data_IF_121682199639
#
_entry.id   IF_121682199639
#
_cell.length_a   1.000
_cell.length_b   1.000
_cell.length_c   1.000
_cell.angle_alpha   90.00
_cell.angle_beta   90.00
_cell.angle_gamma   90.00
#
_symmetry.space_group_name_H-M   'P 1'
#
loop_
_entity.id
_entity.type
_entity.pdbx_description
1 polymer ?
#
# COMPACT_ATOMS: atom_id res chain seq x y z
N UNK A 1 -14.33 -11.52 -14.39
CA UNK A 1 -13.83 -10.00 -13.73
C UNK A 1 -12.54 -10.22 -13.23
N UNK A 2 -11.23 -8.98 -13.90
CA UNK A 2 -9.90 -9.72 -13.86
C UNK A 2 -9.44 -9.21 -12.70
N UNK A 3 -10.16 -8.09 -12.16
CA UNK A 3 -9.24 -7.49 -10.94
C UNK A 3 -10.50 -7.93 -9.40
N UNK A 4 -9.94 -8.64 -8.57
CA UNK A 4 -11.27 -8.83 -7.66
C UNK A 4 -11.23 -8.10 -5.86
N UNK A 5 -10.03 -7.07 -5.98
CA UNK A 5 -10.26 -6.25 -5.59
C UNK A 5 -11.04 -5.17 -5.51
N UNK A 6 -12.03 -4.59 -4.58
CA UNK A 6 -12.73 -3.75 -4.72
C UNK A 6 -12.33 -1.95 -4.69
N UNK A 7 -10.79 -1.99 -4.19
CA UNK A 7 -10.03 -0.94 -5.03
C UNK A 7 -9.41 -0.69 -6.02
N UNK A 8 -9.26 -1.89 -6.45
CA UNK A 8 -8.75 -2.05 -7.79
C UNK A 8 -9.67 -1.91 -9.26
N UNK A 9 -11.02 -2.50 -9.17
CA UNK A 9 -11.85 -2.46 -9.52
C UNK A 9 -12.82 -0.93 -9.62
N UNK A 10 -12.42 0.22 -8.60
CA UNK A 10 -12.74 1.38 -8.28
C UNK A 10 -12.01 2.30 -9.35
N UNK A 11 -10.74 2.15 -9.32
CA UNK A 11 -9.59 2.75 -10.07
C UNK A 11 -9.84 2.39 -11.55
N UNK A 12 -10.32 1.02 -11.91
CA UNK A 12 -10.50 0.35 -13.23
C UNK A 12 -11.73 1.56 -13.79
N UNK A 13 -12.56 1.94 -13.25
CA UNK A 13 -13.62 2.55 -13.32
C UNK A 13 -13.27 3.94 -13.82
N UNK A 14 -12.09 4.62 -13.30
CA UNK A 14 -11.70 5.96 -13.51
C UNK A 14 -10.65 5.86 -14.92
N UNK A 15 -10.05 4.77 -14.99
CA UNK A 15 -9.08 4.68 -16.11
C UNK A 15 -9.61 5.00 -17.19
N UNK A 16 -8.51 5.35 -18.20
CA UNK A 16 -9.03 5.71 -19.57
C UNK A 16 -9.09 4.21 -20.32
N UNK A 17 -7.92 3.31 -19.92
CA UNK A 17 -7.99 2.07 -20.60
C UNK A 17 -8.88 1.05 -20.16
N UNK A 18 -9.50 0.72 -20.72
CA UNK A 18 -10.65 -0.82 -20.27
C UNK A 18 -10.35 -1.98 -20.59
N UNK A 19 -9.77 -2.34 -21.68
CA UNK A 19 -9.32 -3.31 -22.31
C UNK A 19 -7.64 -3.83 -22.45
N UNK A 20 -7.57 -5.37 -22.01
CA UNK A 20 -6.18 -5.11 -21.65
C UNK A 20 -5.79 -5.98 -22.97
N UNK A 21 -4.30 -5.42 -23.74
CA UNK A 21 -3.91 -6.36 -24.85
C UNK A 21 -2.70 -6.81 -24.29
N UNK A 22 -2.56 -7.56 -23.26
CA UNK A 22 -1.56 -8.25 -22.42
C UNK A 22 -1.77 -9.13 -21.84
N UNK A 23 -1.58 -10.38 -21.38
CA UNK A 23 -1.75 -11.43 -20.40
C UNK A 23 -2.02 -10.85 -19.01
N UNK A 24 -0.89 -9.74 -18.73
CA UNK A 24 -0.45 -9.48 -17.25
C UNK A 24 -2.08 -8.09 -17.26
N UNK A 25 -2.95 -8.18 -16.29
CA UNK A 25 -3.84 -6.76 -16.01
C UNK A 25 -2.91 -5.53 -15.69
N UNK A 26 -3.17 -4.14 -16.09
CA UNK A 26 -2.89 -3.04 -15.39
C UNK A 26 -3.32 -2.14 -14.91
N UNK A 27 -3.22 -1.36 -14.33
CA UNK A 27 -4.19 0.03 -14.21
C UNK A 27 -3.29 1.48 -14.73
N UNK A 28 -3.50 2.09 -15.20
CA UNK A 28 -2.77 3.55 -15.52
C UNK A 28 -3.67 4.92 -14.97
N UNK A 29 -2.55 5.07 -13.64
CA UNK A 29 -3.20 6.47 -13.29
C UNK A 29 -2.52 7.87 -13.88
N UNK A 30 -2.88 8.73 -13.76
CA UNK A 30 -2.67 9.84 -14.18
C UNK A 30 -1.27 10.77 -13.25
N UNK A 31 -1.18 10.03 -12.32
CA UNK A 31 -0.01 10.96 -11.86
C UNK A 31 0.68 9.75 -10.48
N UNK A 32 2.21 10.05 -10.21
CA UNK A 32 2.40 9.34 -8.91
C UNK A 32 2.07 9.18 -7.76
N UNK A 33 1.49 10.37 -7.29
CA UNK A 33 0.64 9.99 -6.51
C UNK A 33 -0.33 9.28 -6.13
N UNK A 34 -1.30 9.47 -7.22
CA UNK A 34 -1.94 8.66 -7.69
C UNK A 34 -2.14 6.94 -7.22
N UNK A 35 -0.39 6.40 -7.75
CA UNK A 35 -0.25 5.33 -7.51
C UNK A 35 0.10 5.12 -6.45
N UNK A 36 0.27 5.91 -5.73
CA UNK A 36 0.60 6.01 -3.80
C UNK A 36 -0.34 5.55 -2.99
N UNK A 37 -1.50 6.29 -3.75
CA UNK A 37 -2.82 6.16 -3.04
C UNK A 37 -3.20 4.93 -3.27
N UNK A 38 -3.31 4.41 -4.56
CA UNK A 38 -3.86 3.17 -4.99
C UNK A 38 -3.31 1.71 -4.19
N UNK A 39 -2.20 1.82 -4.26
CA UNK A 39 -1.17 0.76 -3.53
C UNK A 39 -1.30 1.19 -2.09
N UNK A 40 -1.71 2.20 -1.23
CA UNK A 40 -1.71 1.97 0.18
C UNK A 40 -2.99 2.10 0.66
N UNK A 41 -3.91 2.07 -0.31
CA UNK A 41 -5.45 1.80 -0.49
C UNK A 41 -5.83 -0.06 -0.47
N UNK A 42 -5.04 -0.17 -1.86
CA UNK A 42 -4.72 -2.00 -1.64
C UNK A 42 -4.40 -2.56 -0.56
N UNK A 43 -2.94 -2.24 0.07
CA UNK A 43 -3.05 -3.01 0.98
C UNK A 43 -3.41 -2.59 2.08
N UNK A 44 -3.77 -1.90 2.50
CA UNK A 44 -5.22 -1.57 3.75
C UNK A 44 -6.25 -2.35 3.42
N UNK A 45 -6.81 -2.77 2.27
CA UNK A 45 -7.80 -3.48 1.73
C UNK A 45 -7.12 -4.87 1.78
N UNK A 46 -5.80 -5.52 1.46
CA UNK A 46 -5.82 -6.59 2.15
C UNK A 46 -5.12 -6.74 3.32
N UNK A 47 -4.41 -5.83 4.01
CA UNK A 47 -4.38 -6.32 5.28
C UNK A 47 -5.45 -6.06 6.41
N UNK A 48 -6.82 -5.85 6.25
CA UNK A 48 -8.04 -5.76 6.58
C UNK A 48 -8.62 -7.45 6.77
N UNK A 49 -8.21 -8.42 5.48
CA UNK A 49 -8.96 -9.61 5.51
C UNK A 49 -7.78 -10.43 5.88
N UNK A 50 -6.14 -9.74 6.32
CA UNK A 50 -5.36 -10.70 6.49
C UNK A 50 -3.87 -10.44 7.94
N UNK A 51 -5.25 -10.41 8.66
CA UNK A 51 -4.20 -9.21 10.12
C UNK A 51 -2.92 -10.33 10.39
N UNK A 52 -2.73 -11.22 10.60
CA UNK A 52 -1.36 -12.52 10.47
C UNK A 52 -0.47 -12.45 9.18
N UNK A 53 -0.86 -11.30 8.14
CA UNK A 53 -0.44 -12.12 7.03
C UNK A 53 1.26 -11.74 6.54
N UNK A 54 1.67 -12.20 5.78
CA UNK A 54 3.26 -11.49 5.86
C UNK A 54 3.44 -10.84 4.54
N UNK A 55 3.88 -9.82 4.68
CA UNK A 55 3.93 -9.00 3.75
C UNK A 55 6.11 -8.34 3.60
N UNK A 56 6.32 -8.68 2.00
CA UNK A 56 7.70 -8.34 1.97
C UNK A 56 7.43 -6.68 0.90
N UNK A 57 8.42 -5.75 1.51
CA UNK A 57 8.31 -4.60 0.66
C UNK A 57 9.31 -3.97 0.45
N UNK A 58 9.72 -3.25 -0.48
CA UNK A 58 11.18 -2.86 -0.83
C UNK A 58 11.56 -1.49 -0.22
N UNK A 59 12.95 -1.00 0.11
CA UNK A 59 12.86 -0.15 1.05
C UNK A 59 13.61 0.89 0.33
N UNK A 60 13.00 1.29 -1.35
CA UNK A 60 13.05 1.76 -2.88
C UNK A 60 12.38 3.46 -2.27
N UNK A 61 13.27 3.94 -2.75
CA UNK A 61 12.47 5.77 -2.87
C UNK A 61 11.07 5.38 -3.45
N UNK A 62 10.97 5.29 -4.58
CA UNK A 62 10.03 4.74 -5.57
C UNK A 62 8.34 4.33 -4.74
N UNK A 63 8.62 3.99 -3.24
CA UNK A 63 7.81 3.65 -2.14
C UNK A 63 7.08 4.78 -1.41
N UNK A 64 8.01 5.94 -1.54
CA UNK A 64 7.45 7.40 -0.73
C UNK A 64 6.07 7.57 -0.59
N UNK A 65 5.30 7.86 -1.86
CA UNK A 65 4.00 7.73 -2.13
C UNK A 65 3.05 6.50 -1.10
N UNK A 66 3.27 5.81 -1.11
CA UNK A 66 2.66 4.60 -0.79
C UNK A 66 2.90 4.77 0.68
N UNK A 67 3.82 4.74 1.50
CA UNK A 67 4.37 4.71 2.87
C UNK A 67 3.61 6.03 3.08
N UNK A 68 3.63 7.32 2.33
CA UNK A 68 3.08 8.08 3.15
C UNK A 68 1.46 8.01 3.20
N UNK A 69 0.57 7.74 2.14
CA UNK A 69 -0.36 7.40 1.82
C UNK A 69 -1.31 6.34 3.00
N UNK A 70 -0.59 5.05 2.81
CA UNK A 70 -0.71 4.33 4.37
C UNK A 70 -0.53 4.83 5.78
N UNK A 71 0.27 5.57 6.22
CA UNK A 71 0.38 5.93 7.32
C UNK A 71 -0.88 7.19 7.54
N UNK A 72 -0.90 7.87 6.60
CA UNK A 72 -1.95 9.44 6.59
C UNK A 72 -3.64 8.36 6.31
N UNK A 73 -3.67 7.56 6.14
CA UNK A 73 -5.38 7.07 6.50
C UNK A 73 -5.29 6.30 7.47
N UNK A 74 -4.36 5.32 8.17
CA UNK A 74 -4.08 4.73 8.93
C UNK A 74 -4.41 5.88 10.06
N UNK A 75 -3.88 7.02 10.07
CA UNK A 75 -3.65 8.25 11.38
C UNK A 75 -4.88 8.79 11.28
N UNK A 76 -5.77 8.86 9.96
CA UNK A 76 -6.93 9.75 9.79
C UNK A 76 -8.27 8.67 9.48
N UNK A 77 -8.22 7.36 10.13
CA UNK A 77 -9.31 6.82 9.39
C UNK A 77 -10.70 7.00 9.28
N UNK A 78 -10.85 7.87 10.63
CA UNK A 78 -12.26 8.16 11.27
C UNK A 78 -12.52 9.36 10.67
N UNK A 79 -11.62 10.08 10.17
CA UNK A 79 -11.90 11.70 10.04
C UNK A 79 -12.97 11.81 8.41
N UNK A 80 -13.72 12.30 8.35
CA UNK A 80 -14.81 12.56 7.37
C UNK A 80 -14.33 12.54 5.53
N UNK A 81 -13.05 13.38 5.66
CA UNK A 81 -12.62 13.46 4.45
C UNK A 81 -11.55 11.93 4.21
N UNK A 82 -10.57 11.06 5.07
CA UNK A 82 -10.42 10.22 4.92
C UNK A 82 -11.71 8.60 4.46
N UNK A 83 -12.58 9.01 5.39
CA UNK A 83 -13.86 8.11 5.34
C UNK A 83 -14.67 7.93 3.65
N UNK A 84 -14.67 9.59 3.19
CA UNK A 84 -14.92 9.92 1.96
C UNK A 84 -14.34 9.36 0.64
N UNK A 85 -12.63 9.28 0.86
CA UNK A 85 -12.03 8.49 0.11
C UNK A 85 -12.47 6.61 -0.02
N UNK A 86 -12.42 6.37 1.25
CA UNK A 86 -12.54 5.14 0.89
C UNK A 86 -13.62 4.19 0.98
N UNK A 87 -14.51 5.16 1.13
CA UNK A 87 -15.86 4.53 0.74
C UNK A 87 -15.31 4.85 -1.00
N UNK A 88 -15.37 5.94 -2.22
CA UNK A 88 -15.07 6.37 -3.12
C UNK A 88 -14.41 4.84 -3.85
N UNK A 89 -13.40 4.63 -3.30
CA UNK A 89 -12.81 3.24 -3.77
C UNK A 89 -12.52 2.04 -2.78
N UNK A 90 -14.45 1.83 -2.28
CA UNK A 90 -14.90 0.60 -2.53
C UNK A 90 -14.60 0.15 -0.76
N UNK A 91 -13.86 0.92 0.34
CA UNK A 91 -13.40 0.49 1.35
C UNK A 91 -14.50 1.22 2.71
N UNK A 92 -15.47 1.51 2.52
CA UNK A 92 -16.57 2.31 3.45
C UNK A 92 -16.99 1.39 4.06
N UNK A 93 -17.15 0.44 4.10
CA UNK A 93 -17.75 -0.72 5.00
C UNK A 93 -16.53 -1.35 5.67
N UNK A 94 -15.19 -1.22 5.72
CA UNK A 94 -13.96 -1.79 6.11
C UNK A 94 -13.67 -1.03 7.38
N UNK A 95 -13.22 -2.17 8.34
CA UNK A 95 -12.74 -1.36 9.82
C UNK A 95 -11.38 -0.94 9.42
N UNK A 96 -10.84 0.02 10.07
CA UNK A 96 -9.30 -0.40 10.46
C UNK A 96 -8.90 -1.06 10.65
N UNK A 97 -7.61 -1.38 9.60
CA UNK A 97 -7.16 -2.92 9.74
C UNK A 97 -5.85 -2.57 10.69
N UNK A 98 -5.98 -3.60 11.94
CA UNK A 98 -4.89 -3.91 12.75
C UNK A 98 -3.53 -4.73 12.03
N UNK A 99 -2.72 -3.91 11.89
CA UNK A 99 -1.21 -4.30 11.90
C UNK A 99 -0.48 -5.08 12.28
N UNK A 100 -0.87 -5.18 13.98
CA UNK A 100 0.08 -5.41 14.67
C UNK A 100 0.16 -6.96 14.86
N UNK A 101 -0.41 -7.52 13.54
CA UNK A 101 -0.35 -9.14 13.88
C UNK A 101 0.83 -9.32 12.64
N UNK A 102 1.00 -8.57 11.37
CA UNK A 102 1.93 -8.71 10.18
C UNK A 102 2.67 -8.94 10.66
N UNK A 103 3.42 -9.77 9.52
CA UNK A 103 4.92 -10.32 9.70
C UNK A 103 5.46 -9.78 8.59
N UNK A 104 6.86 -8.56 8.61
CA UNK A 104 7.33 -8.16 7.52
C UNK A 104 8.64 -9.06 7.37
N UNK A 105 8.75 -9.23 6.03
CA UNK A 105 10.00 -10.05 5.43
C UNK A 105 10.75 -8.96 4.49
N UNK A 106 11.88 -8.74 5.04
CA UNK A 106 12.84 -7.83 4.10
C UNK A 106 13.36 -8.47 2.97
N UNK A 107 13.17 -7.80 1.71
CA UNK A 107 13.42 -8.37 0.38
C UNK A 107 15.08 -8.50 0.30
N UNK A 108 15.94 -7.57 0.70
CA UNK A 108 17.26 -7.92 0.51
C UNK A 108 17.99 -6.93 1.54
N UNK A 109 19.33 -7.53 1.98
CA UNK A 109 20.37 -6.55 2.34
C UNK A 109 21.70 -6.59 2.23
N UNK A 110 22.91 -6.16 2.61
CA UNK A 110 23.73 -5.85 1.80
C UNK A 110 24.54 -6.93 3.03
N UNK A 111 25.52 -7.87 3.03
CA UNK A 111 26.56 -8.52 3.28
C UNK A 111 28.06 -8.59 3.30
N UNK A 112 28.58 -8.43 4.25
CA UNK A 112 28.17 -8.26 5.50
C UNK A 112 27.70 -6.11 6.02
N UNK A 113 26.90 -6.19 6.87
CA UNK A 113 26.43 -4.77 7.08
C UNK A 113 25.75 -5.01 8.50
N UNK A 114 26.21 -3.98 9.12
CA UNK A 114 25.11 -4.10 10.37
C UNK A 114 24.14 -3.17 10.71
N UNK A 115 23.11 -3.48 10.82
CA UNK A 115 21.92 -3.33 10.81
C UNK A 115 21.63 -2.00 11.50
N UNK A 116 22.92 -1.15 12.30
CA UNK A 116 22.67 0.09 13.16
C UNK A 116 23.12 1.08 11.97
N UNK A 117 24.00 0.75 10.72
CA UNK A 117 24.47 1.18 9.80
C UNK A 117 23.35 1.97 8.99
N UNK A 118 23.69 3.04 8.79
CA UNK A 118 22.64 4.37 7.78
C UNK A 118 21.78 3.36 6.43
N UNK A 119 23.10 3.08 6.00
CA UNK A 119 22.57 2.38 4.76
C UNK A 119 21.92 1.25 4.94
N UNK A 120 22.27 0.73 5.58
CA UNK A 120 21.29 -0.69 5.80
C UNK A 120 19.94 -0.53 5.52
N UNK A 121 19.46 -1.41 4.68
CA UNK A 121 17.94 -1.48 4.10
C UNK A 121 17.05 -1.90 5.53
N UNK A 122 17.84 -2.70 6.51
CA UNK A 122 16.85 -2.94 7.68
C UNK A 122 16.46 -1.70 8.44
N UNK A 123 17.62 -0.94 9.04
CA UNK A 123 17.17 0.13 9.04
C UNK A 123 16.63 1.35 8.48
N UNK A 124 16.77 1.24 7.38
CA UNK A 124 15.73 2.02 6.27
C UNK A 124 14.06 1.53 6.72
N UNK A 125 13.75 0.12 6.73
CA UNK A 125 12.41 0.03 6.65
C UNK A 125 12.05 0.19 8.26
N UNK A 126 12.75 0.05 9.31
CA UNK A 126 12.30 0.73 10.61
C UNK A 126 12.23 2.07 10.32
N UNK A 127 13.19 2.72 9.98
CA UNK A 127 12.44 4.57 10.41
C UNK A 127 11.82 4.87 9.40
N UNK A 128 11.16 4.36 8.09
CA UNK A 128 10.60 4.86 7.10
C UNK A 128 8.79 4.12 7.47
N UNK A 129 8.69 2.50 7.79
CA UNK A 129 7.65 1.59 7.88
C UNK A 129 6.96 2.06 8.93
N UNK A 130 7.99 1.81 10.11
CA UNK A 130 7.64 1.38 11.50
C UNK A 130 7.73 2.25 12.37
N UNK A 131 8.17 3.58 12.59
CA UNK A 131 8.68 4.53 13.40
C UNK A 131 7.91 5.79 12.16
N UNK A 132 7.41 6.09 11.48
CA UNK A 132 7.34 6.62 10.37
C UNK A 132 5.93 7.63 10.72
#
# INVERSE_FOLDING_TARGET
>A
MIFTSKVEQSFLKESKIKEFTTNIPYLLTDSVPKVGIMSALRFLEWASENEEGIISLSSDSSLKNFIHYTHHFLDNWEKKETRLILEKYGLGDVKKPNLSGLQFVQMAEFYPISPSQHNSFYNQVNEKYIKG
#
